data_IF_431347143832
#
_entry.id   IF_431347143832
#
_cell.length_a   1.000
_cell.length_b   1.000
_cell.length_c   1.000
_cell.angle_alpha   90.00
_cell.angle_beta   90.00
_cell.angle_gamma   90.00
#
_symmetry.space_group_name_H-M   'P 1'
#
loop_
_entity.id
_entity.type
_entity.pdbx_description
1 polymer ?
#
# COMPACT_ATOMS: atom_id res chain seq x y z
N UNK A 1 -41.06 -35.26 7.47
CA UNK A 1 -41.72 -34.12 7.27
C UNK A 1 -40.98 -32.57 8.55
N UNK A 2 -40.23 -32.93 9.26
CA UNK A 2 -39.07 -32.13 9.89
C UNK A 2 -38.05 -31.23 9.29
N UNK A 3 -37.48 -32.53 8.25
CA UNK A 3 -36.62 -31.63 7.15
C UNK A 3 -37.14 -31.01 6.08
N UNK A 4 -38.36 -30.96 5.75
CA UNK A 4 -38.70 -30.05 5.28
C UNK A 4 -39.14 -28.57 5.97
N UNK A 5 -40.24 -28.88 6.59
CA UNK A 5 -39.83 -27.54 7.95
C UNK A 5 -38.42 -26.54 7.69
N UNK A 6 -37.68 -27.42 8.48
CA UNK A 6 -36.15 -26.56 8.57
C UNK A 6 -35.73 -26.31 6.96
N UNK A 7 -35.82 -26.66 5.96
CA UNK A 7 -35.54 -26.01 4.36
C UNK A 7 -36.63 -24.98 4.40
N UNK A 8 -37.59 -25.15 4.17
CA UNK A 8 -38.58 -23.83 4.19
C UNK A 8 -38.21 -23.08 5.44
N UNK A 9 -38.18 -22.86 6.57
CA UNK A 9 -37.40 -22.38 7.28
C UNK A 9 -35.80 -21.24 6.71
N UNK A 10 -35.42 -22.44 6.32
CA UNK A 10 -33.80 -22.05 5.68
C UNK A 10 -33.96 -20.91 4.24
N UNK A 11 -34.85 -21.69 3.43
CA UNK A 11 -35.40 -20.55 2.44
C UNK A 11 -35.84 -19.13 2.78
N UNK A 12 -37.10 -19.04 3.71
CA UNK A 12 -37.45 -17.83 3.92
C UNK A 12 -36.47 -16.83 4.75
N UNK A 13 -35.69 -17.01 5.68
CA UNK A 13 -34.56 -16.68 5.59
C UNK A 13 -33.68 -16.34 5.23
N UNK A 14 -33.34 -16.56 4.25
CA UNK A 14 -32.48 -16.39 2.53
C UNK A 14 -32.93 -15.70 1.56
N UNK A 15 -34.07 -15.11 1.86
CA UNK A 15 -35.49 -14.87 0.64
C UNK A 15 -35.58 -13.30 1.63
N UNK A 16 -35.77 -13.14 2.84
CA UNK A 16 -36.03 -11.82 3.26
C UNK A 16 -34.38 -11.29 3.51
N UNK A 17 -33.23 -11.53 3.57
CA UNK A 17 -32.10 -10.97 3.22
C UNK A 17 -32.20 -10.34 1.90
N UNK A 18 -32.62 -10.91 0.84
CA UNK A 18 -32.89 -10.22 -0.36
C UNK A 18 -34.19 -9.32 -1.12
N UNK A 19 -34.80 -9.10 -0.11
CA UNK A 19 -36.46 -8.38 -0.30
C UNK A 19 -35.98 -7.13 0.29
N UNK A 20 -34.86 -6.32 0.90
CA UNK A 20 -34.20 -4.98 1.59
C UNK A 20 -33.43 -4.97 0.96
N UNK A 21 -32.90 -4.30 -0.79
CA UNK A 21 -31.93 -3.72 -1.30
C UNK A 21 -31.02 -2.67 -0.45
N UNK A 22 -31.31 -1.94 0.57
CA UNK A 22 -30.99 -0.98 1.36
C UNK A 22 -29.82 -1.84 2.15
N UNK A 23 -30.58 -2.97 2.72
CA UNK A 23 -29.63 -3.77 4.26
C UNK A 23 -28.30 -4.15 3.22
N UNK A 24 -29.01 -5.26 2.31
CA UNK A 24 -27.78 -5.44 1.40
C UNK A 24 -26.55 -4.64 1.52
N UNK A 25 -27.24 -3.64 0.84
CA UNK A 25 -26.17 -2.45 0.35
C UNK A 25 -25.28 -1.98 1.28
N UNK A 26 -25.32 -1.51 2.57
CA UNK A 26 -25.53 -1.57 4.27
C UNK A 26 -24.07 -2.77 4.59
N UNK A 27 -24.61 -4.15 4.43
CA UNK A 27 -24.15 -4.21 4.96
C UNK A 27 -22.60 -4.45 4.24
N UNK A 28 -23.05 -4.55 3.36
CA UNK A 28 -21.58 -4.75 1.36
C UNK A 28 -20.86 -3.43 2.02
N UNK A 29 -20.98 -2.37 2.11
CA UNK A 29 -20.18 -1.26 2.73
C UNK A 29 -19.57 -1.41 3.68
N UNK A 30 -20.21 -2.12 5.14
CA UNK A 30 -19.33 -2.49 6.28
C UNK A 30 -18.24 -3.07 5.76
N UNK A 31 -18.39 -4.00 4.78
CA UNK A 31 -17.50 -4.82 4.48
C UNK A 31 -16.22 -4.87 3.51
N UNK A 32 -16.55 -3.87 3.27
CA UNK A 32 -15.66 -2.97 2.54
C UNK A 32 -14.70 -1.83 3.28
N UNK A 33 -15.29 -1.33 3.78
CA UNK A 33 -14.80 -0.39 4.90
C UNK A 33 -13.89 -1.04 5.67
N UNK A 34 -14.13 -2.39 6.74
CA UNK A 34 -13.33 -3.14 7.52
C UNK A 34 -12.25 -3.30 6.48
N UNK A 35 -12.38 -3.92 5.40
CA UNK A 35 -11.45 -4.83 4.59
C UNK A 35 -10.02 -3.40 4.38
N UNK A 36 -10.68 -1.91 4.03
CA UNK A 36 -9.99 -0.67 3.12
C UNK A 36 -9.17 0.00 4.30
N UNK A 37 -9.79 -0.29 5.99
CA UNK A 37 -9.21 0.10 6.89
C UNK A 37 -7.60 -0.79 7.52
N UNK A 38 -7.57 -2.14 7.04
CA UNK A 38 -6.76 -3.14 7.58
C UNK A 38 -5.40 -2.87 5.95
N UNK A 39 -6.07 -2.58 5.17
CA UNK A 39 -5.23 -1.89 3.88
C UNK A 39 -4.41 -0.99 4.18
N UNK A 40 -5.31 0.10 4.69
CA UNK A 40 -4.91 1.97 4.62
C UNK A 40 -3.49 1.41 5.83
N UNK A 41 -3.86 0.74 7.29
CA UNK A 41 -2.65 0.42 8.20
C UNK A 41 -1.51 -0.19 7.24
N UNK A 42 -1.78 -1.18 7.07
CA UNK A 42 -0.07 -1.72 6.18
C UNK A 42 0.46 -0.63 5.31
N UNK A 43 0.06 0.16 4.51
CA UNK A 43 0.07 1.27 3.03
C UNK A 43 0.48 2.49 4.06
N UNK A 44 0.04 2.74 5.13
CA UNK A 44 0.64 3.97 5.88
C UNK A 44 1.99 3.62 6.49
N UNK A 45 2.30 1.86 7.13
CA UNK A 45 3.67 1.82 7.57
C UNK A 45 4.68 1.82 6.14
N UNK A 46 4.28 0.71 5.20
CA UNK A 46 5.25 0.73 3.82
C UNK A 46 5.54 2.22 3.68
N UNK A 47 4.27 3.04 3.43
CA UNK A 47 5.11 4.43 3.03
C UNK A 47 5.38 5.85 3.90
N UNK A 48 5.36 4.95 5.46
CA UNK A 48 6.54 5.77 6.31
C UNK A 48 7.68 5.35 6.16
N UNK A 49 7.93 4.05 5.93
CA UNK A 49 9.29 3.34 6.15
C UNK A 49 9.80 3.95 4.90
N UNK A 50 9.48 3.94 3.68
CA UNK A 50 9.77 4.22 2.32
C UNK A 50 10.42 5.82 2.34
N UNK A 51 9.39 6.60 3.15
CA UNK A 51 9.67 8.24 3.31
C UNK A 51 10.72 8.55 3.97
N UNK A 52 11.16 8.03 5.15
CA UNK A 52 12.27 7.86 5.80
C UNK A 52 13.52 7.45 5.10
N UNK A 53 13.09 5.99 4.33
CA UNK A 53 14.58 5.86 3.74
C UNK A 53 14.89 6.82 2.72
N UNK A 54 14.12 7.45 1.84
CA UNK A 54 14.24 8.65 1.07
C UNK A 54 15.01 9.58 1.24
N UNK A 55 14.04 9.91 2.60
CA UNK A 55 14.96 10.96 3.12
C UNK A 55 16.26 10.79 3.81
N UNK A 56 16.66 9.75 4.68
CA UNK A 56 17.78 9.23 5.05
C UNK A 56 18.76 9.42 3.69
N UNK A 57 18.62 8.52 2.45
CA UNK A 57 19.34 8.88 1.22
C UNK A 57 20.07 9.68 0.91
N UNK A 58 18.75 11.36 1.43
CA UNK A 58 18.91 12.64 0.18
C UNK A 58 19.89 13.22 1.26
N UNK A 59 19.87 13.11 2.43
CA UNK A 59 20.66 13.88 3.46
C UNK A 59 22.11 13.02 3.59
N UNK A 60 22.40 11.81 3.65
CA UNK A 60 23.31 11.51 2.98
C UNK A 60 24.39 11.84 1.84
N UNK A 61 23.32 12.23 0.73
CA UNK A 61 23.72 12.71 -0.19
C UNK A 61 24.63 14.01 0.31
N UNK A 62 23.35 14.92 0.68
CA UNK A 62 23.98 16.53 0.79
C UNK A 62 25.17 16.11 1.92
N UNK A 63 25.31 15.30 2.61
CA UNK A 63 26.81 15.46 3.57
C UNK A 63 27.58 14.97 2.77
N UNK A 64 28.29 14.40 1.89
CA UNK A 64 28.88 13.47 1.32
C UNK A 64 28.99 12.66 2.13
N UNK A 65 28.46 11.56 3.09
CA UNK A 65 29.15 10.67 3.82
C UNK A 65 29.35 9.56 3.23
N UNK A 66 30.07 8.47 3.33
CA UNK A 66 30.92 7.26 2.78
C UNK A 66 29.62 6.18 2.11
N UNK A 67 29.05 6.53 3.52
CA UNK A 67 27.47 5.50 3.39
C UNK A 67 26.65 5.96 2.27
N UNK A 68 26.63 6.70 1.58
CA UNK A 68 25.42 7.50 0.69
C UNK A 68 25.42 6.28 -0.71
N UNK A 69 26.18 5.45 -1.09
CA UNK A 69 25.99 4.51 -2.01
C UNK A 69 25.29 3.12 -1.17
N UNK A 70 25.53 3.22 0.20
CA UNK A 70 24.89 1.85 1.01
C UNK A 70 23.24 2.37 0.49
N UNK A 71 22.74 3.75 1.30
CA UNK A 71 21.98 4.06 1.59
C UNK A 71 20.79 4.52 0.43
N UNK A 72 21.64 5.27 -0.66
CA UNK A 72 20.89 4.76 -2.13
C UNK A 72 20.60 3.90 -2.56
N UNK A 73 21.01 2.43 -2.57
CA UNK A 73 20.89 1.26 -2.78
C UNK A 73 19.41 0.49 -1.62
N UNK A 74 19.80 0.65 -0.50
CA UNK A 74 18.51 0.15 0.34
C UNK A 74 17.15 1.15 0.09
N UNK A 75 17.41 2.45 -0.45
CA UNK A 75 16.28 3.50 -1.04
C UNK A 75 15.35 2.70 -2.23
N UNK A 76 16.46 2.75 -3.41
CA UNK A 76 15.92 1.90 -4.52
C UNK A 76 15.19 0.62 -4.28
N UNK A 77 15.84 -0.07 -3.35
CA UNK A 77 14.82 -1.46 -3.06
C UNK A 77 13.77 -1.24 -2.29
N UNK A 78 13.49 -0.42 -1.51
CA UNK A 78 12.48 0.10 -0.99
C UNK A 78 11.65 0.06 -1.97
N UNK A 79 11.82 1.69 -2.66
CA UNK A 79 10.88 2.20 -3.57
C UNK A 79 10.60 0.95 -5.06
N UNK A 80 11.26 -0.38 -5.43
CA UNK A 80 11.04 -0.93 -5.99
C UNK A 80 9.72 -2.06 -5.70
N UNK A 81 10.03 -2.36 -4.17
CA UNK A 81 9.09 -3.26 -3.16
C UNK A 81 8.15 -2.47 -2.97
N UNK A 82 7.98 -1.32 -3.12
CA UNK A 82 6.51 -0.29 -2.81
C UNK A 82 6.25 -0.42 -4.42
N UNK A 83 6.67 -0.31 -5.67
CA UNK A 83 6.17 -0.48 -6.85
C UNK A 83 5.29 -2.02 -6.93
N UNK A 84 6.18 -2.54 -6.50
CA UNK A 84 5.36 -4.29 -6.68
C UNK A 84 4.25 -4.47 -6.51
N UNK A 85 4.21 -3.91 -4.82
CA UNK A 85 2.66 -4.03 -4.13
C UNK A 85 1.90 -3.35 -4.51
N UNK A 86 1.72 -2.10 -5.67
CA UNK A 86 1.15 -1.11 -5.98
C UNK A 86 0.88 0.02 -4.95
N UNK A 87 1.54 0.13 -3.95
CA UNK A 87 1.54 1.16 -2.88
C UNK A 87 2.06 2.54 -3.53
N UNK A 88 2.88 2.83 -4.69
CA UNK A 88 3.44 3.68 -5.47
C UNK A 88 2.95 3.47 -6.72
N UNK A 89 2.72 4.30 -7.53
CA UNK A 89 2.75 3.90 -8.79
C UNK A 89 3.74 4.02 -9.85
N UNK A 90 4.25 2.91 -10.33
CA UNK A 90 5.18 2.71 -11.39
C UNK A 90 6.08 4.27 -12.18
N UNK A 91 4.69 5.42 -12.28
CA UNK A 91 6.06 6.08 -12.94
C UNK A 91 6.62 7.45 -11.36
N UNK A 92 6.04 7.19 -10.46
CA UNK A 92 6.47 7.75 -9.03
C UNK A 92 7.64 7.07 -8.41
N UNK A 93 7.68 5.69 -8.68
CA UNK A 93 8.50 4.98 -8.00
C UNK A 93 9.76 5.48 -9.15
N UNK A 94 9.54 5.27 -10.63
CA UNK A 94 10.44 5.97 -11.70
C UNK A 94 11.28 7.15 -11.75
N UNK A 95 10.30 8.38 -11.16
CA UNK A 95 10.52 9.81 -10.75
C UNK A 95 11.81 9.88 -9.64
N UNK A 96 11.46 9.40 -8.35
CA UNK A 96 12.39 8.59 -7.26
C UNK A 96 13.24 8.47 -7.30
N UNK A 97 13.66 7.16 -8.34
CA UNK A 97 14.65 6.86 -8.75
C UNK A 97 15.55 7.41 -9.31
N UNK A 98 14.97 8.39 -10.42
CA UNK A 98 15.65 9.29 -11.54
C UNK A 98 16.36 10.47 -10.61
N UNK A 99 15.37 11.13 -9.87
CA UNK A 99 15.70 12.05 -8.60
C UNK A 99 17.12 11.86 -7.83
N UNK A 100 16.86 10.56 -6.91
CA UNK A 100 18.05 9.87 -6.65
C UNK A 100 19.42 9.78 -7.16
N UNK A 101 19.35 9.16 -8.41
CA UNK A 101 20.50 8.67 -8.96
C UNK A 101 20.78 10.03 -9.55
N UNK A 102 20.64 11.20 -10.04
CA UNK A 102 20.56 12.79 -10.32
C UNK A 102 21.69 13.00 -9.23
N UNK A 103 20.80 13.20 -8.29
CA UNK A 103 21.72 13.81 -6.80
C UNK A 103 22.88 13.40 -6.46
N UNK A 104 22.75 11.77 -6.59
CA UNK A 104 24.02 10.71 -6.09
C UNK A 104 25.40 11.16 -7.42
N UNK A 105 24.63 11.25 -8.93
CA UNK A 105 26.05 11.49 -9.47
C UNK A 105 26.42 12.85 -10.02
N UNK A 106 25.44 14.15 -9.23
CA UNK A 106 26.11 15.40 -9.02
C UNK A 106 26.82 15.55 -7.66
N UNK A 107 27.00 15.11 -6.82
CA UNK A 107 27.53 14.77 -5.56
C UNK A 107 29.06 13.87 -5.91
N UNK A 108 28.96 13.02 -6.64
CA UNK A 108 30.06 12.28 -7.19
C UNK A 108 30.96 13.22 -8.38
N UNK A 109 30.40 13.68 -9.23
CA UNK A 109 30.93 14.55 -10.72
C UNK A 109 31.33 15.85 -9.70
N UNK A 110 31.19 16.54 -8.34
CA UNK A 110 31.43 17.86 -7.74
C UNK A 110 32.65 17.28 -6.43
N UNK A 111 33.55 15.93 -6.71
CA UNK A 111 34.59 15.51 -6.32
C UNK A 111 35.61 15.48 -7.26
#
# INVERSE_FOLDING_TARGET
>A
MIKCVRLIYSQEVKNLASTNKSAYKIAKILKWTTKTKKRTLINSMNKSTLRTAVKKSKEAIQNKDEAMDSKYVNAVKLIDKAAAKGIIHKNTAARKKSQLARMLNAAKAAE
#
